data_IF_295755205699
#
_entry.id   IF_295755205699
#
_cell.length_a   1.000
_cell.length_b   1.000
_cell.length_c   1.000
_cell.angle_alpha   90.00
_cell.angle_beta   90.00
_cell.angle_gamma   90.00
#
_symmetry.space_group_name_H-M   'P 1'
#
loop_
_entity.id
_entity.type
_entity.pdbx_description
1 polymer ?
#
# COMPACT_ATOMS: atom_id res chain seq x y z
N UNK A 1 5.89 -19.19 13.45
CA UNK A 1 4.82 -18.06 13.18
C UNK A 1 4.50 -16.46 13.19
N UNK A 2 6.09 -16.40 14.40
CA UNK A 2 5.93 -14.74 14.12
C UNK A 2 6.44 -13.71 13.16
N UNK A 3 6.64 -14.68 12.03
CA UNK A 3 6.89 -13.65 10.46
C UNK A 3 5.78 -13.65 9.85
N UNK A 4 5.01 -14.23 9.87
CA UNK A 4 3.67 -14.61 8.68
C UNK A 4 2.61 -13.14 9.15
N UNK A 5 2.69 -12.63 10.18
CA UNK A 5 1.71 -11.12 10.35
C UNK A 5 2.20 -10.10 9.79
N UNK A 6 3.61 -10.18 9.94
CA UNK A 6 4.30 -9.05 8.96
C UNK A 6 4.31 -9.23 7.46
N UNK A 7 4.55 -10.16 7.37
CA UNK A 7 4.56 -10.74 5.55
C UNK A 7 3.14 -10.38 4.80
N UNK A 8 2.04 -11.00 5.76
CA UNK A 8 0.76 -10.59 5.47
C UNK A 8 0.35 -9.14 5.12
N UNK A 9 0.72 -8.38 6.60
CA UNK A 9 0.69 -7.14 6.36
C UNK A 9 1.31 -6.32 4.78
N UNK A 10 2.66 -7.15 4.75
CA UNK A 10 3.24 -6.53 3.36
C UNK A 10 2.43 -6.92 2.50
N UNK A 11 2.06 -8.27 1.90
CA UNK A 11 1.69 -8.36 0.93
C UNK A 11 -0.13 -8.07 0.62
N UNK A 12 -0.58 -7.81 1.82
CA UNK A 12 -1.93 -7.29 1.92
C UNK A 12 -1.85 -5.40 1.05
N UNK A 13 -0.81 -4.99 2.11
CA UNK A 13 -0.63 -3.54 0.92
C UNK A 13 0.17 -3.76 -0.01
N UNK A 14 0.65 -4.79 -0.33
CA UNK A 14 1.30 -4.43 -2.25
C UNK A 14 -0.11 -4.97 -2.40
N UNK A 15 -1.31 -5.85 -2.51
CA UNK A 15 -2.25 -6.00 -3.37
C UNK A 15 -3.08 -4.51 -3.23
N UNK A 16 -3.43 -3.90 -1.71
CA UNK A 16 -4.18 -3.14 -1.98
C UNK A 16 -3.89 -1.51 -3.03
N UNK A 17 -2.15 -1.76 -3.09
CA UNK A 17 -1.91 -0.54 -3.49
C UNK A 17 -1.95 -0.45 -5.16
N UNK A 18 -1.38 -1.99 -5.48
CA UNK A 18 -1.65 -2.22 -7.22
C UNK A 18 -2.70 -2.42 -7.55
N UNK A 19 -4.07 -2.77 -6.76
CA UNK A 19 -5.21 -2.73 -7.41
C UNK A 19 -5.63 -1.15 -7.35
N UNK A 20 -5.27 -0.36 -6.56
CA UNK A 20 -5.96 0.82 -6.45
C UNK A 20 -5.51 1.98 -7.47
N UNK A 21 -4.19 1.52 -7.83
CA UNK A 21 -3.44 2.00 -9.00
C UNK A 21 -4.39 1.79 -10.61
N UNK A 22 -4.32 -0.04 -10.35
CA UNK A 22 -5.15 0.06 -11.84
C UNK A 22 -6.18 0.43 -11.73
N UNK A 23 -7.13 0.88 -10.92
CA UNK A 23 -8.66 1.23 -10.46
C UNK A 23 -8.68 2.74 -10.97
N UNK A 24 -7.79 3.61 -10.33
CA UNK A 24 -6.88 4.83 -10.73
C UNK A 24 -6.84 4.63 -12.42
N UNK A 25 -5.61 4.15 -12.48
CA UNK A 25 -5.03 4.63 -13.78
C UNK A 25 -6.74 3.61 -14.89
N UNK A 26 -7.76 3.22 -15.21
CA UNK A 26 -8.64 2.93 -15.63
C UNK A 26 -9.49 4.15 -15.71
N UNK A 27 -9.36 4.75 -14.65
CA UNK A 27 -10.59 6.12 -14.03
C UNK A 27 -9.86 7.48 -14.98
N UNK A 28 -8.66 7.37 -15.15
CA UNK A 28 -8.02 8.66 -15.41
C UNK A 28 -8.01 8.31 -17.19
N UNK A 29 -8.43 7.45 -17.74
CA UNK A 29 -8.73 7.62 -19.56
C UNK A 29 -9.86 8.64 -19.82
N UNK A 30 -9.84 9.19 -20.47
CA UNK A 30 -10.70 10.72 -20.75
C UNK A 30 -11.92 9.90 -21.23
N UNK A 31 -13.26 10.56 -21.27
CA UNK A 31 -14.20 10.27 -21.47
C UNK A 31 -14.62 10.66 -22.52
N UNK A 32 -15.02 10.12 -24.03
CA UNK A 32 -14.93 10.66 -25.11
C UNK A 32 -16.07 11.40 -25.22
N UNK A 33 -16.65 11.90 -24.57
CA UNK A 33 -18.05 13.29 -24.28
C UNK A 33 -18.24 13.17 -23.15
N UNK A 34 -17.13 13.88 -22.61
CA UNK A 34 -17.16 14.48 -20.89
C UNK A 34 -18.18 15.54 -21.08
N UNK A 35 -19.03 15.07 -20.09
CA UNK A 35 -19.87 16.20 -19.34
C UNK A 35 -19.37 16.27 -17.75
N UNK A 36 -20.07 17.83 -16.77
CA UNK A 36 -19.79 18.59 -16.24
C UNK A 36 -19.63 17.19 -14.94
N UNK A 37 -21.03 16.60 -14.79
CA UNK A 37 -21.07 15.80 -14.31
C UNK A 37 -20.16 14.42 -14.13
N UNK A 38 -20.01 13.76 -15.23
CA UNK A 38 -18.90 12.55 -15.50
C UNK A 38 -17.58 12.87 -15.34
N UNK A 39 -16.87 14.17 -15.33
CA UNK A 39 -15.79 14.92 -14.43
C UNK A 39 -15.63 15.02 -12.96
N UNK A 40 -16.89 15.37 -12.81
CA UNK A 40 -17.13 15.43 -10.92
C UNK A 40 -16.95 14.19 -10.31
N UNK A 41 -17.28 13.53 -10.86
CA UNK A 41 -17.39 12.12 -10.39
C UNK A 41 -15.99 11.35 -10.60
N UNK A 42 -15.59 11.31 -11.62
CA UNK A 42 -13.99 10.85 -12.00
C UNK A 42 -13.08 12.09 -10.76
N UNK A 43 -13.33 13.10 -10.90
CA UNK A 43 -12.41 13.12 -9.40
C UNK A 43 -12.54 12.93 -8.34
N UNK A 44 -13.92 12.46 -7.79
CA UNK A 44 -14.29 12.31 -6.70
C UNK A 44 -13.97 10.86 -6.68
N UNK A 45 -13.56 9.90 -7.57
CA UNK A 45 -13.35 8.48 -7.76
C UNK A 45 -11.52 8.03 -7.21
N UNK A 46 -10.81 9.39 -8.50
CA UNK A 46 -9.27 9.64 -8.28
C UNK A 46 -9.00 9.80 -7.00
N UNK A 47 -9.98 10.25 -5.85
CA UNK A 47 -9.30 10.79 -4.41
C UNK A 47 -9.71 9.33 -4.07
N UNK A 48 -10.77 9.13 -4.03
CA UNK A 48 -11.17 7.40 -3.16
C UNK A 48 -9.63 7.09 -3.65
N UNK A 49 -9.41 6.06 -5.04
CA UNK A 49 -8.51 5.20 -5.31
C UNK A 49 -6.99 6.23 -5.06
N UNK A 50 -6.99 7.28 -4.43
CA UNK A 50 -5.38 7.82 -4.59
C UNK A 50 -5.09 7.54 -2.76
N UNK A 51 -6.42 7.69 -1.79
CA UNK A 51 -6.04 7.38 -0.18
C UNK A 51 -6.19 6.01 -0.06
N UNK A 52 -6.78 4.81 -0.96
CA UNK A 52 -6.47 3.51 -0.78
C UNK A 52 -5.23 3.58 -1.28
N UNK A 53 -4.91 3.87 -2.37
CA UNK A 53 -3.35 3.84 -2.81
C UNK A 53 -2.24 4.03 -1.48
N UNK A 54 -2.58 5.39 -0.96
CA UNK A 54 -1.65 5.55 0.55
C UNK A 54 -2.04 5.02 1.56
N UNK A 55 -2.74 3.91 1.47
CA UNK A 55 -3.44 2.91 3.13
C UNK A 55 -2.43 1.87 2.23
N UNK A 56 -2.52 0.99 1.07
CA UNK A 56 -1.82 0.30 0.66
C UNK A 56 -0.14 0.48 0.67
N UNK A 57 0.39 1.55 0.67
CA UNK A 57 1.72 2.20 0.55
C UNK A 57 2.32 2.09 2.29
N UNK A 58 1.51 2.77 2.98
CA UNK A 58 2.00 2.60 4.59
C UNK A 58 1.99 1.24 4.62
N UNK A 59 0.96 0.31 4.68
CA UNK A 59 0.79 -1.29 4.86
C UNK A 59 2.12 -2.14 4.17
N UNK A 60 2.15 -1.34 3.59
CA UNK A 60 3.29 -2.06 2.81
C UNK A 60 4.70 -1.60 3.63
N UNK A 61 5.19 -0.82 3.85
CA UNK A 61 6.14 0.50 4.20
C UNK A 61 6.03 -0.85 6.15
N UNK A 62 4.95 -0.53 6.95
CA UNK A 62 5.32 -0.61 7.58
C UNK A 62 5.19 -2.53 7.93
N UNK A 63 5.07 -3.45 7.00
CA UNK A 63 4.99 -4.89 7.25
C UNK A 63 6.53 -5.15 7.13
N UNK A 64 7.36 -4.25 5.91
CA UNK A 64 8.42 -4.04 5.29
C UNK A 64 9.27 -3.66 6.54
N UNK A 65 9.46 -2.88 7.17
CA UNK A 65 9.95 -2.51 8.00
C UNK A 65 9.85 -3.48 9.46
N UNK A 66 8.82 -4.14 10.01
CA UNK A 66 8.59 -5.12 10.22
C UNK A 66 9.44 -6.36 10.82
N UNK A 67 9.28 -6.83 9.10
CA UNK A 67 10.51 -7.96 8.63
C UNK A 67 11.61 -7.77 8.67
N UNK A 68 12.10 -6.42 8.29
CA UNK A 68 13.65 -5.57 8.52
C UNK A 68 13.95 -5.95 9.89
N UNK A 69 13.34 -5.30 10.87
CA UNK A 69 13.73 -5.43 12.27
C UNK A 69 13.48 -6.88 12.70
N UNK A 70 12.56 -7.54 12.10
CA UNK A 70 12.86 -8.97 12.88
C UNK A 70 14.14 -10.19 12.62
N UNK A 71 14.81 -9.24 11.83
CA UNK A 71 15.36 -10.19 10.62
C UNK A 71 17.24 -9.60 11.23
N UNK A 72 16.92 -8.57 11.96
CA UNK A 72 18.25 -7.91 12.36
C UNK A 72 18.59 -9.35 13.31
N UNK A 73 20.35 -9.21 13.40
CA UNK A 73 20.83 -10.38 14.29
C UNK A 73 20.85 -9.04 15.78
N UNK A 74 20.33 -9.84 17.21
CA UNK A 74 20.44 -9.44 18.52
C UNK A 74 22.37 -9.83 18.69
N UNK A 75 22.82 -8.24 18.57
CA UNK A 75 23.90 -8.28 19.51
C UNK A 75 23.99 -8.52 20.67
N UNK A 76 24.31 -10.45 21.04
CA UNK A 76 24.25 -10.50 22.18
C UNK A 76 25.79 -10.52 22.81
N UNK A 77 25.62 -9.21 23.57
CA UNK A 77 26.39 -8.64 24.20
C UNK A 77 26.60 -9.41 25.68
N UNK A 78 27.37 -10.71 25.09
CA UNK A 78 28.05 -11.72 26.11
C UNK A 78 29.14 -10.89 26.85
N UNK A 79 28.86 -10.93 28.50
CA UNK A 79 29.56 -10.57 29.45
C UNK A 79 30.86 -11.62 28.95
N UNK A 80 31.74 -11.40 28.86
CA UNK A 80 33.22 -12.27 29.78
C UNK A 80 33.39 -11.77 30.52
N UNK A 81 33.57 -12.47 31.96
CA UNK A 81 33.61 -12.56 33.08
C UNK A 81 34.99 -12.05 33.34
#
# INVERSE_FOLDING_TARGET
MKKIVPLAVLVSGFLIMSGSFMYYAANALPYPDPTAELLAGQSAEAKKWSLLFAIGLISFIVGGAWLWRGSRPKKTYSKTG
#
